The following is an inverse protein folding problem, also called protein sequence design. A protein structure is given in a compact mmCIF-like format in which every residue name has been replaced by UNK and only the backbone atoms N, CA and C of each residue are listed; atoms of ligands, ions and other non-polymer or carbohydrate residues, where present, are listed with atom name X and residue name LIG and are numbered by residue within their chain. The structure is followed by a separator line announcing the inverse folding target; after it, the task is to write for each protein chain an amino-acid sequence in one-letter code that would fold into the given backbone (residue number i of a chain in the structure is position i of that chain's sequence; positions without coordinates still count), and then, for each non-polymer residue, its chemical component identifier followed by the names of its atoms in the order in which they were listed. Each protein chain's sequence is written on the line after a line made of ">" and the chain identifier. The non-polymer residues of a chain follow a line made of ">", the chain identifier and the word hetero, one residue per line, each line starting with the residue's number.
data_IF_148188846307
#
_entry.id   IF_148188846307
#
_cell.length_a   1.000
_cell.length_b   1.000
_cell.length_c   1.000
_cell.angle_alpha   90.00
_cell.angle_beta   90.00
_cell.angle_gamma   90.00
#
_symmetry.space_group_name_H-M   'P 1'
#
loop_
_entity.id
_entity.type
_entity.pdbx_description
1 polymer ?
#
# COMPACT_ATOMS: atom_id res chain seq x y z
N UNK A 1 0.62 -20.32 5.16
CA UNK A 1 -0.30 -19.25 5.61
C UNK A 1 -0.97 -19.15 3.95
N UNK A 2 -2.29 -19.23 4.04
CA UNK A 2 -3.36 -18.47 2.88
C UNK A 2 -3.12 -17.14 3.49
N UNK A 3 -3.12 -16.05 2.21
CA UNK A 3 -3.48 -14.71 2.17
C UNK A 3 -4.44 -14.35 0.37
N UNK A 4 -5.41 -13.39 0.89
CA UNK A 4 -6.17 -13.09 -0.71
C UNK A 4 -5.38 -11.17 -0.66
N UNK A 5 -4.71 -11.15 -1.96
CA UNK A 5 -4.37 -10.05 -2.57
C UNK A 5 -5.80 -8.77 -2.92
N UNK A 6 -6.25 -7.88 -2.76
CA UNK A 6 -7.28 -7.34 -3.31
C UNK A 6 -6.83 -5.88 -3.84
N UNK A 7 -6.80 -6.04 -5.35
CA UNK A 7 -6.10 -4.29 -5.53
C UNK A 7 -7.13 -3.57 -6.03
N UNK A 8 -7.42 -2.59 -5.09
CA UNK A 8 -8.34 -1.52 -5.55
C UNK A 8 -7.86 -0.65 -6.73
N UNK A 9 -8.93 -0.44 -7.71
CA UNK A 9 -8.95 0.83 -8.73
C UNK A 9 -9.67 1.17 -9.23
N UNK A 10 -9.52 2.49 -9.21
CA UNK A 10 -10.81 3.39 -10.00
C UNK A 10 -9.81 3.49 -11.40
N UNK A 11 -11.14 3.96 -12.19
CA UNK A 11 -11.04 4.61 -13.25
C UNK A 11 -10.09 6.24 -12.91
N UNK A 12 -11.09 6.94 -12.46
CA UNK A 12 -10.95 8.42 -12.75
C UNK A 12 -10.03 8.54 -11.62
N UNK A 13 -8.73 8.94 -11.72
CA UNK A 13 -7.97 9.79 -10.84
C UNK A 13 -7.46 11.70 -11.11
N UNK A 14 -7.21 12.28 -9.96
CA UNK A 14 -7.46 13.74 -10.39
C UNK A 14 -5.90 13.88 -11.04
N UNK A 15 -4.82 13.07 -10.51
CA UNK A 15 -3.83 13.79 -11.15
C UNK A 15 -3.17 13.37 -12.87
N UNK A 16 -3.92 12.19 -12.62
CA UNK A 16 -3.30 11.33 -13.78
C UNK A 16 -4.95 10.53 -14.18
N UNK A 17 -5.72 10.68 -14.79
CA UNK A 17 -6.97 10.23 -15.77
C UNK A 17 -7.10 9.18 -16.28
N UNK A 18 -7.19 7.52 -16.23
CA UNK A 18 -6.89 6.29 -16.70
C UNK A 18 -5.74 6.07 -16.21
N UNK A 19 -4.90 6.36 -15.08
CA UNK A 19 -3.87 5.93 -15.27
C UNK A 19 -3.53 4.14 -15.47
N UNK A 20 -4.36 4.10 -14.60
CA UNK A 20 -4.65 2.22 -14.31
C UNK A 20 -4.42 1.57 -16.05
N UNK A 21 -4.81 1.81 -16.60
CA UNK A 21 -4.47 2.00 -18.00
C UNK A 21 -3.56 2.01 -19.08
N UNK A 22 -2.83 2.67 -18.28
CA UNK A 22 -1.44 3.32 -18.65
C UNK A 22 -0.43 2.12 -19.54
N UNK A 23 0.36 2.63 -20.58
CA UNK A 23 0.80 1.29 -20.86
C UNK A 23 2.33 1.28 -20.48
N UNK A 24 2.78 0.29 -20.07
CA UNK A 24 3.92 -0.03 -19.17
C UNK A 24 4.84 -0.94 -20.21
N UNK A 25 5.23 -1.00 -21.00
CA UNK A 25 5.72 -1.99 -22.14
C UNK A 25 5.06 -2.91 -22.59
N UNK A 26 3.96 -2.27 -23.19
CA UNK A 26 2.85 -3.00 -24.38
C UNK A 26 1.98 -4.07 -23.30
N UNK A 27 1.91 -3.64 -21.85
CA UNK A 27 0.94 -4.04 -20.74
C UNK A 27 0.16 -2.87 -19.97
N UNK A 28 -1.10 -2.74 -19.98
CA UNK A 28 -1.69 -1.95 -18.73
C UNK A 28 -0.86 -1.97 -17.40
N UNK A 29 -0.75 -0.99 -16.76
CA UNK A 29 -0.95 -0.86 -15.62
C UNK A 29 -0.76 -1.56 -14.50
N UNK A 30 -2.26 -1.71 -14.39
CA UNK A 30 -3.30 -2.71 -13.52
C UNK A 30 -2.46 -4.00 -13.55
N UNK A 31 -2.41 -4.72 -15.14
CA UNK A 31 -2.34 -6.09 -15.45
C UNK A 31 -0.88 -6.12 -14.77
N UNK A 32 0.45 -5.16 -15.01
CA UNK A 32 1.55 -5.59 -14.08
C UNK A 32 1.59 -5.69 -12.54
N UNK A 33 0.69 -4.82 -12.42
CA UNK A 33 0.58 -4.89 -10.60
C UNK A 33 0.20 -6.07 -10.36
N UNK A 34 -0.92 -6.79 -11.19
CA UNK A 34 -1.84 -7.83 -10.84
C UNK A 34 -0.76 -9.05 -11.17
N UNK A 35 -0.19 -9.30 -11.98
CA UNK A 35 1.33 -9.97 -12.35
C UNK A 35 1.70 -10.11 -11.27
N UNK A 36 2.72 -8.98 -10.65
CA UNK A 36 3.27 -8.89 -9.04
C UNK A 36 2.61 -9.89 -8.07
N UNK A 37 1.03 -9.55 -8.03
CA UNK A 37 0.57 -9.95 -6.97
C UNK A 37 0.55 -11.69 -7.42
N UNK A 38 0.01 -11.95 -8.23
CA UNK A 38 -0.18 -13.70 -8.65
C UNK A 38 1.25 -14.43 -8.15
N UNK A 39 2.42 -13.75 -8.47
CA UNK A 39 3.81 -13.99 -8.19
C UNK A 39 4.40 -13.74 -6.86
N UNK A 40 3.47 -13.67 -5.80
CA UNK A 40 3.37 -13.22 -4.35
C UNK A 40 2.97 -14.96 -3.78
N UNK A 41 2.47 -15.87 -4.68
CA UNK A 41 2.04 -16.52 -4.30
C UNK A 41 0.97 -16.81 -3.27
N UNK A 42 -0.20 -15.65 -3.48
CA UNK A 42 -1.38 -15.59 -2.84
C UNK A 42 -2.38 -16.24 -3.49
N UNK A 43 -3.21 -17.16 -2.28
CA UNK A 43 -4.21 -18.34 -3.07
C UNK A 43 -5.42 -17.64 -3.89
N UNK A 44 -5.25 -15.86 -4.08
CA UNK A 44 -6.10 -15.58 -5.05
C UNK A 44 -5.69 -14.12 -4.61
N UNK A 45 -6.26 -13.43 -6.46
CA UNK A 45 -5.68 -11.98 -6.92
C UNK A 45 -7.19 -11.94 -7.19
N UNK A 46 -7.53 -10.30 -6.74
CA UNK A 46 -8.49 -9.69 -7.03
C UNK A 46 -8.51 -8.21 -7.33
N UNK A 47 -8.85 -8.08 -8.71
CA UNK A 47 -8.79 -6.57 -9.02
C UNK A 47 -10.03 -6.33 -8.72
N UNK A 48 -10.47 -4.71 -7.39
CA UNK A 48 -11.58 -4.47 -7.19
C UNK A 48 -11.58 -3.07 -8.12
N UNK A 49 -12.90 -3.05 -9.04
CA UNK A 49 -12.78 -1.41 -9.74
C UNK A 49 -14.32 -1.21 -9.63
N UNK A 50 -14.62 0.06 -9.89
CA UNK A 50 -15.91 0.19 -10.59
C UNK A 50 -16.53 0.52 -11.96
N UNK A 51 -14.78 0.55 -12.45
CA UNK A 51 -14.78 0.60 -14.04
C UNK A 51 -15.16 -0.68 -14.94
N UNK A 52 -16.12 -0.77 -15.46
CA UNK A 52 -16.70 -1.74 -16.81
C UNK A 52 -15.09 -1.83 -17.65
N UNK A 53 -14.47 -1.19 -18.37
CA UNK A 53 -13.20 -0.88 -18.82
C UNK A 53 -12.22 -1.60 -18.19
N UNK A 54 -11.83 -1.33 -17.07
CA UNK A 54 -10.69 -1.55 -16.79
C UNK A 54 -11.03 -3.18 -16.41
N UNK A 55 -12.53 -3.76 -15.66
CA UNK A 55 -12.93 -5.49 -15.79
C UNK A 55 -12.69 -5.79 -16.86
N UNK A 56 -13.31 -5.45 -18.19
CA UNK A 56 -13.00 -5.57 -19.35
C UNK A 56 -11.30 -6.20 -19.38
N UNK A 57 -10.24 -5.23 -19.97
CA UNK A 57 -9.09 -5.30 -19.69
C UNK A 57 -8.41 -6.60 -18.94
N UNK A 58 -8.40 -6.22 -17.34
CA UNK A 58 -8.10 -7.31 -16.56
C UNK A 58 -8.94 -9.20 -17.21
N UNK A 59 -9.86 -9.21 -17.60
CA UNK A 59 -10.71 -10.50 -17.78
C UNK A 59 -10.38 -10.81 -19.16
N UNK A 60 -9.81 -9.81 -20.07
CA UNK A 60 -9.11 -10.00 -21.24
C UNK A 60 -7.70 -11.12 -21.24
N UNK A 61 -7.01 -10.78 -20.01
CA UNK A 61 -5.79 -11.54 -19.56
C UNK A 61 -6.03 -12.97 -19.69
N UNK A 62 -4.83 -13.67 -20.07
CA UNK A 62 -4.65 -15.05 -19.75
C UNK A 62 -4.46 -15.63 -18.49
N UNK A 63 -4.25 -14.45 -17.50
CA UNK A 63 -3.46 -15.28 -16.37
C UNK A 63 -4.94 -15.41 -14.95
N UNK A 64 -4.50 -15.87 -14.00
CA UNK A 64 -5.38 -16.50 -12.69
C UNK A 64 -6.29 -15.11 -11.86
N UNK A 65 -5.55 -14.05 -11.73
CA UNK A 65 -6.44 -12.85 -11.19
C UNK A 65 -7.96 -12.80 -11.99
N UNK A 66 -8.43 -12.58 -10.57
CA UNK A 66 -10.17 -12.28 -10.43
C UNK A 66 -10.55 -10.64 -10.81
N UNK A 67 -11.67 -10.66 -11.38
CA UNK A 67 -12.33 -8.79 -11.21
C UNK A 67 -13.44 -8.82 -11.16
N UNK A 68 -13.62 -8.30 -9.76
CA UNK A 68 -14.70 -7.93 -9.25
C UNK A 68 -15.05 -6.64 -9.80
N UNK A 69 -16.62 -6.10 -9.61
CA UNK A 69 -17.45 -4.73 -10.38
C UNK A 69 -17.56 -4.39 -8.63
N UNK A 70 -17.13 -3.41 -8.45
CA UNK A 70 -17.79 -2.44 -6.97
C UNK A 70 -18.53 -1.67 -7.29
N UNK A 71 -19.09 -1.15 -6.32
CA UNK A 71 -20.09 0.19 -6.27
C UNK A 71 -19.08 1.07 -6.94
N UNK A 72 -19.90 2.10 -7.07
CA UNK A 72 -18.91 3.35 -7.64
C UNK A 72 -18.74 4.18 -6.73
N UNK A 73 -19.95 4.31 -5.39
CA UNK A 73 -19.82 5.54 -4.61
C UNK A 73 -18.91 5.20 -3.19
N UNK A 74 -17.84 4.42 -3.49
CA UNK A 74 -16.72 4.45 -2.25
C UNK A 74 -15.89 4.93 -2.19
N UNK A 75 -15.60 5.79 -1.39
CA UNK A 75 -14.58 6.80 -0.87
C UNK A 75 -13.56 6.57 -1.52
N UNK A 76 -13.49 5.15 -0.77
CA UNK A 76 -11.76 4.97 -0.24
C UNK A 76 -11.36 3.86 -0.76
N UNK A 77 -9.93 3.42 -0.97
CA UNK A 77 -10.07 1.77 -1.45
C UNK A 77 -10.23 0.87 -0.94
N UNK A 78 -10.05 1.58 0.82
CA UNK A 78 -10.26 -0.09 1.75
C UNK A 78 -11.72 -0.12 2.12
N UNK A 79 -12.89 0.76 1.95
CA UNK A 79 -14.18 0.33 1.83
C UNK A 79 -14.64 -0.49 0.08
N UNK A 80 -13.61 -0.75 -0.90
CA UNK A 80 -13.75 -1.69 -1.75
C UNK A 80 -13.41 -3.36 -1.51
N UNK A 81 -12.52 -3.02 -1.01
CA UNK A 81 -11.72 -4.25 0.04
C UNK A 81 -12.61 -4.96 0.88
N UNK A 82 -13.82 -4.01 1.82
CA UNK A 82 -14.36 -4.34 2.30
C UNK A 82 -16.01 -5.09 1.98
N UNK A 83 -16.42 -4.34 0.56
CA UNK A 83 -17.37 -4.74 -0.34
C UNK A 83 -17.25 -6.35 -0.91
N UNK A 84 -15.82 -6.97 -1.26
CA UNK A 84 -15.16 -7.46 -1.97
C UNK A 84 -15.37 -9.03 -0.55
N UNK A 85 -14.75 -7.96 0.63
CA UNK A 85 -14.67 -9.13 1.57
C UNK A 85 -16.08 -9.75 1.70
N UNK A 86 -17.01 -8.99 2.04
CA UNK A 86 -18.67 -9.38 2.51
C UNK A 86 -18.92 -10.30 1.02
N UNK A 87 -18.98 -9.62 -0.21
CA UNK A 87 -19.22 -10.78 -1.16
C UNK A 87 -18.61 -12.16 -1.31
N UNK A 88 -17.57 -11.96 -0.88
CA UNK A 88 -16.74 -13.66 -1.31
C UNK A 88 -16.67 -14.82 0.15
N UNK A 89 -17.37 -13.96 0.93
CA UNK A 89 -17.57 -14.23 2.22
C UNK A 89 -16.01 -14.82 2.86
N UNK A 90 -15.18 -14.09 3.18
CA UNK A 90 -13.60 -14.73 3.92
C UNK A 90 -14.49 -14.90 5.10
N UNK A 91 -13.55 -15.66 5.33
CA UNK A 91 -13.73 -16.21 7.51
C UNK A 91 -13.15 -14.53 8.18
N UNK A 92 -13.41 -14.23 9.20
CA UNK A 92 -13.09 -13.19 9.94
C UNK A 92 -11.61 -13.08 10.08
N UNK A 93 -10.89 -14.12 9.67
CA UNK A 93 -9.65 -14.29 10.58
C UNK A 93 -8.65 -14.48 8.73
N UNK A 94 -9.33 -14.28 7.72
CA UNK A 94 -8.89 -14.18 6.08
C UNK A 94 -7.45 -13.33 6.61
N UNK A 95 -6.65 -13.29 5.73
CA UNK A 95 -5.43 -12.13 6.07
C UNK A 95 -6.01 -11.53 4.56
N UNK A 96 -5.93 -10.24 4.78
CA UNK A 96 -6.05 -9.65 3.07
C UNK A 96 -4.90 -8.58 2.89
N UNK A 97 -4.27 -8.56 1.71
CA UNK A 97 -3.48 -7.65 1.24
C UNK A 97 -3.80 -6.88 0.27
N UNK A 98 -3.99 -5.24 1.14
CA UNK A 98 -4.40 -4.21 -0.09
C UNK A 98 -2.68 -4.28 -0.67
N UNK A 99 -2.93 -4.11 -1.90
CA UNK A 99 -1.99 -3.33 -3.05
C UNK A 99 -2.41 -2.66 -3.72
N UNK A 100 -1.94 -1.21 -4.13
CA UNK A 100 -2.11 -0.04 -4.51
C UNK A 100 -2.03 -0.07 -6.10
N UNK A 101 -3.07 -0.05 -7.14
CA UNK A 101 -2.94 -0.57 -8.06
C UNK A 101 -2.20 0.15 -9.26
N UNK A 102 -1.31 1.31 -8.38
CA UNK A 102 -0.12 1.95 -9.36
C UNK A 102 1.06 1.92 -8.87
N UNK A 103 1.03 0.16 -8.38
CA UNK A 103 2.43 0.19 -8.00
C UNK A 103 3.19 -1.09 -8.49
N UNK A 104 3.64 -0.64 -10.11
CA UNK A 104 4.27 -1.83 -11.13
C UNK A 104 5.57 -2.66 -10.72
N UNK A 105 6.21 -1.83 -10.31
CA UNK A 105 7.68 -2.24 -9.82
C UNK A 105 7.42 -2.92 -8.08
N UNK A 106 6.26 -3.37 -7.10
CA UNK A 106 6.79 -3.60 -6.29
C UNK A 106 7.13 -4.68 -6.00
N UNK A 107 7.67 -5.46 -5.64
CA UNK A 107 8.25 -6.57 -5.58
C UNK A 107 7.54 -7.59 -4.72
N UNK A 108 7.26 -8.74 -5.64
CA UNK A 108 6.30 -10.28 -5.02
C UNK A 108 6.49 -10.38 -3.84
N UNK A 109 7.85 -10.04 -3.04
CA UNK A 109 8.59 -10.81 -1.47
C UNK A 109 7.93 -10.12 -1.09
N UNK A 110 7.49 -8.51 -0.87
CA UNK A 110 7.11 -7.73 -0.06
C UNK A 110 5.33 -7.79 0.22
N UNK A 111 4.52 -8.02 -1.09
CA UNK A 111 3.84 -9.25 -0.83
C UNK A 111 3.70 -9.57 0.00
N UNK A 112 4.21 -10.82 -0.17
CA UNK A 112 4.39 -12.23 0.66
C UNK A 112 4.83 -11.47 2.55
N UNK A 113 5.65 -10.48 2.32
CA UNK A 113 6.28 -10.55 3.63
C UNK A 113 4.97 -9.69 4.68
N UNK A 114 4.24 -8.57 3.55
CA UNK A 114 3.29 -7.98 5.03
C UNK A 114 2.07 -9.17 5.01
N UNK A 115 2.02 -10.18 4.45
CA UNK A 115 0.98 -10.92 4.40
C UNK A 115 1.25 -11.77 5.98
N UNK A 116 2.87 -12.35 5.80
CA UNK A 116 3.91 -12.92 6.44
C UNK A 116 3.74 -12.38 8.43
N UNK A 117 3.71 -11.12 8.15
CA UNK A 117 4.14 -10.16 9.57
C UNK A 117 2.47 -9.96 10.01
N UNK A 118 1.82 -10.09 9.29
CA UNK A 118 0.07 -10.11 9.53
C UNK A 118 -0.33 -11.44 10.83
N UNK A 119 0.16 -12.29 10.29
CA UNK A 119 0.00 -13.70 10.13
C UNK A 119 0.87 -13.80 11.30
N UNK A 120 1.90 -13.46 11.63
CA UNK A 120 3.03 -13.72 12.60
C UNK A 120 2.67 -13.54 14.09
N UNK A 121 1.38 -12.04 14.17
CA UNK A 121 1.06 -10.68 15.04
C UNK A 121 -0.52 -10.65 15.19
N UNK A 122 -1.04 -11.35 14.22
CA UNK A 122 -2.51 -11.27 14.13
C UNK A 122 -3.32 -11.81 15.31
N UNK A 123 -2.61 -12.25 16.70
CA UNK A 123 -3.32 -12.13 17.85
C UNK A 123 -3.37 -10.88 19.02
N UNK A 124 -2.66 -9.45 18.19
CA UNK A 124 -2.33 -8.58 19.08
C UNK A 124 -1.99 -7.42 18.10
N UNK A 125 -2.52 -7.36 16.67
CA UNK A 125 -3.16 -6.15 16.04
C UNK A 125 -3.88 -6.83 15.00
N UNK A 126 -4.72 -6.23 14.10
CA UNK A 126 -5.26 -6.52 13.13
C UNK A 126 -4.78 -5.98 11.40
N UNK A 127 -3.83 -4.82 11.83
CA UNK A 127 -3.71 -4.43 11.06
C UNK A 127 -1.78 -4.36 10.26
N UNK A 128 -1.41 -5.20 9.97
CA UNK A 128 0.56 -4.70 9.68
C UNK A 128 0.35 -3.57 8.01
N UNK A 129 1.71 -3.57 8.51
CA UNK A 129 2.43 -2.62 7.04
C UNK A 129 3.59 -2.93 7.04
N UNK A 130 4.72 -2.22 6.52
CA UNK A 130 5.99 -2.10 5.91
C UNK A 130 6.72 -0.60 6.02
N UNK A 131 8.04 -0.91 6.67
CA UNK A 131 8.88 0.58 6.65
C UNK A 131 10.66 0.13 5.95
N UNK A 132 11.10 0.63 5.16
CA UNK A 132 12.58 0.38 5.01
C UNK A 132 13.04 1.85 5.75
N UNK A 133 14.44 1.78 5.44
CA UNK A 133 15.24 3.25 6.04
C UNK A 133 15.78 4.09 5.74
N UNK A 134 15.05 5.14 5.74
CA UNK A 134 15.55 6.10 4.52
C UNK A 134 16.77 6.40 4.09
N UNK A 135 17.60 7.08 3.01
CA UNK A 135 18.47 6.90 2.35
C UNK A 135 19.34 8.13 2.18
N UNK A 136 18.75 9.66 2.86
CA UNK A 136 18.82 10.39 2.33
C UNK A 136 18.34 11.43 3.28
N UNK A 137 18.69 12.88 3.39
CA UNK A 137 18.54 13.90 3.97
C UNK A 137 16.97 14.45 3.09
N UNK A 138 17.22 14.75 2.16
CA UNK A 138 16.25 14.73 0.97
C UNK A 138 15.12 13.94 0.96
N UNK A 139 15.38 13.02 0.97
CA UNK A 139 13.94 12.10 1.10
C UNK A 139 13.71 12.60 2.50
N UNK A 140 14.09 12.59 3.35
CA UNK A 140 13.36 12.57 4.92
C UNK A 140 12.61 14.09 4.74
N UNK A 141 12.95 14.72 3.88
CA UNK A 141 12.77 16.13 4.33
C UNK A 141 11.02 16.12 3.02
N UNK A 142 11.75 15.27 1.92
CA UNK A 142 10.37 14.86 0.76
C UNK A 142 9.24 15.12 1.63
N UNK A 143 7.99 16.15 1.35
CA UNK A 143 6.54 15.34 2.36
C UNK A 143 5.54 14.75 1.03
N UNK A 144 6.15 14.22 -0.34
CA UNK A 144 5.22 12.71 -0.71
C UNK A 144 6.32 11.77 -0.13
N UNK A 145 7.13 11.50 0.47
CA UNK A 145 7.56 10.48 1.16
C UNK A 145 7.32 10.32 2.65
N UNK A 146 6.06 9.32 2.91
CA UNK A 146 5.77 9.15 4.37
C UNK A 146 6.49 8.67 5.34
N UNK A 147 6.67 9.39 6.86
CA UNK A 147 7.98 8.97 7.46
C UNK A 147 6.75 7.85 8.04
N UNK A 148 7.30 6.89 9.27
CA UNK A 148 6.95 6.50 10.28
C UNK A 148 7.71 5.83 11.75
N UNK A 149 7.15 6.80 12.53
CA UNK A 149 7.76 5.79 14.11
C UNK A 149 7.20 4.98 14.61
N UNK A 150 7.99 3.94 14.92
CA UNK A 150 7.60 2.68 15.88
C UNK A 150 8.59 2.73 17.37
N UNK A 151 7.38 2.52 18.19
CA UNK A 151 7.98 1.92 19.53
C UNK A 151 8.73 0.43 19.36
N UNK A 152 9.43 0.39 20.38
CA UNK A 152 10.13 -1.38 21.12
C UNK A 152 9.26 -2.34 20.55
N UNK A 153 8.26 -2.46 20.28
CA UNK A 153 7.78 -3.33 19.92
C UNK A 153 7.09 -3.92 18.45
N UNK A 154 7.58 -2.77 17.25
CA UNK A 154 7.32 -2.73 16.44
C UNK A 154 5.99 -2.05 15.61
N UNK A 155 5.51 -1.45 16.89
CA UNK A 155 3.87 -0.48 16.97
C UNK A 155 4.12 0.56 16.06
N UNK A 156 3.10 0.79 15.09
CA UNK A 156 3.78 2.57 14.72
C UNK A 156 2.93 3.33 15.89
N UNK A 157 3.92 4.75 15.92
CA UNK A 157 3.53 5.61 16.99
C UNK A 157 3.19 6.95 16.05
N UNK A 158 2.99 7.12 15.16
CA UNK A 158 2.93 8.00 14.40
C UNK A 158 3.37 8.26 12.73
N UNK A 159 2.55 8.77 12.01
CA UNK A 159 2.94 8.82 10.69
C UNK A 159 2.80 10.02 9.87
N UNK A 160 3.52 10.50 9.26
CA UNK A 160 3.64 11.95 9.16
C UNK A 160 4.39 12.17 7.48
N UNK A 161 3.96 13.49 6.85
CA UNK A 161 4.53 13.67 5.78
C UNK A 161 5.59 14.53 6.18
N UNK A 162 5.72 15.04 7.51
CA UNK A 162 7.08 15.58 8.08
C UNK A 162 8.35 15.12 8.20
N UNK A 163 8.98 15.59 8.62
CA UNK A 163 10.23 14.64 8.52
C UNK A 163 10.11 14.69 10.54
N UNK A 164 9.68 13.19 10.66
CA UNK A 164 9.47 12.62 11.80
C UNK A 164 11.03 11.04 12.06
N UNK A 165 11.50 11.12 13.35
CA UNK A 165 11.42 11.81 14.70
C UNK A 165 12.95 13.12 14.21
N UNK A 166 12.22 14.04 15.00
CA UNK A 166 13.60 15.26 14.70
C UNK A 166 15.25 14.99 15.41
N UNK A 167 15.58 15.00 14.34
CA UNK A 167 16.80 14.18 15.75
C UNK A 167 17.65 15.72 15.86
N UNK A 168 17.29 16.74 17.45
CA UNK A 168 18.13 18.00 17.63
C UNK A 168 20.01 17.54 17.38
N UNK A 169 19.91 18.13 17.13
CA UNK A 169 21.19 18.97 16.67
C UNK A 169 22.36 17.88 15.74
N UNK A 170 21.77 16.54 15.21
CA UNK A 170 22.57 16.23 13.95
C UNK A 170 22.38 16.19 13.14
N UNK A 171 21.02 17.38 12.25
CA UNK A 171 20.82 17.83 11.38
C UNK A 171 21.65 19.52 11.27
N UNK A 172 21.67 19.98 12.08
CA UNK A 172 22.33 21.20 11.71
C UNK A 172 24.13 21.29 11.74
N UNK A 173 24.64 19.93 12.64
CA UNK A 173 25.77 19.52 12.00
C UNK A 173 26.28 18.54 11.05
N UNK A 174 25.37 17.95 10.30
CA UNK A 174 25.95 16.85 9.44
C UNK A 174 25.04 16.87 8.35
N UNK A 175 24.93 17.68 7.34
CA UNK A 175 23.75 18.11 6.81
C UNK A 175 24.26 16.71 5.75
N UNK A 176 25.32 16.40 5.02
CA UNK A 176 25.62 15.51 4.22
C UNK A 176 25.78 13.64 4.60
N UNK A 177 25.20 13.61 6.17
CA UNK A 177 25.40 12.70 6.59
C UNK A 177 24.26 11.29 6.17
N UNK A 178 24.30 10.56 5.98
CA UNK A 178 23.49 9.29 6.27
C UNK A 178 22.52 9.40 7.11
N UNK A 179 20.91 9.60 7.14
CA UNK A 179 19.78 9.54 8.62
C UNK A 179 20.54 8.34 8.83
N UNK A 180 19.82 8.21 10.20
CA UNK A 180 19.93 7.14 11.41
C UNK A 180 18.60 6.13 10.72
N UNK A 181 19.49 4.95 11.16
CA UNK A 181 18.52 3.55 11.11
C UNK A 181 17.23 3.72 11.70
N UNK A 182 16.90 4.91 12.36
CA UNK A 182 16.06 5.40 13.21
C UNK A 182 14.69 5.70 12.20
N UNK A 183 15.20 6.74 11.47
CA UNK A 183 14.26 7.27 10.63
C UNK A 183 13.84 6.38 8.93
N UNK A 184 12.53 6.19 9.20
CA UNK A 184 11.92 5.38 8.21
C UNK A 184 10.78 5.90 7.88
N UNK A 185 10.97 5.31 6.63
CA UNK A 185 10.07 5.26 5.43
C UNK A 185 8.92 4.23 5.11
N UNK A 186 7.81 5.30 5.69
CA UNK A 186 6.51 3.87 4.82
C UNK A 186 6.22 3.50 3.76
N UNK A 187 6.19 2.44 3.33
CA UNK A 187 5.63 1.81 2.38
C UNK A 187 4.44 1.15 2.01
N UNK A 188 3.98 2.01 1.39
CA UNK A 188 2.02 1.77 0.83
C UNK A 188 1.19 0.71 0.90
N UNK A 189 1.73 -0.14 1.71
CA UNK A 189 1.46 -1.64 1.26
C UNK A 189 0.83 -1.88 2.65
N UNK A 190 -0.66 -2.64 2.88
CA UNK A 190 -1.40 -3.22 4.64
C UNK A 190 -1.27 -4.92 4.24
N UNK A 191 -1.73 -5.25 5.32
CA UNK A 191 -2.42 -6.30 5.02
C UNK A 191 -3.31 -6.49 7.06
N UNK A 192 -4.54 -6.76 6.54
CA UNK A 192 -5.69 -6.80 7.37
C UNK A 192 -6.30 -8.32 7.77
N UNK A 193 -6.63 -8.32 8.80
CA UNK A 193 -7.87 -9.13 9.06
C UNK A 193 -8.80 -8.66 8.46
N UNK A 194 -9.85 -9.80 8.08
CA UNK A 194 -11.23 -9.46 7.56
C UNK A 194 -12.36 -8.92 8.24
N UNK A 195 -12.15 -9.28 9.60
CA UNK A 195 -12.97 -8.98 11.28
C UNK A 195 -12.58 -7.47 11.21
N UNK A 196 -11.17 -7.28 10.87
CA UNK A 196 -10.72 -5.74 11.27
C UNK A 196 -10.99 -4.72 10.29
N UNK A 197 -11.26 -5.06 9.40
CA UNK A 197 -11.56 -4.03 7.91
C UNK A 197 -12.85 -3.76 8.42
N UNK A 198 -13.80 -5.05 8.53
CA UNK A 198 -15.18 -4.57 8.66
C UNK A 198 -15.27 -3.40 9.92
N UNK A 199 -14.02 -3.00 11.30
CA UNK A 199 -14.69 -2.05 11.94
C UNK A 199 -14.06 -1.07 11.73
N UNK A 200 -13.01 -1.10 10.73
CA UNK A 200 -12.33 0.21 10.36
C UNK A 200 -13.09 1.08 9.17
N UNK A 201 -14.08 0.56 8.56
CA UNK A 201 -14.79 0.70 7.33
C UNK A 201 -15.96 1.56 7.78
N UNK A 202 -16.56 1.17 9.56
CA UNK A 202 -17.30 2.11 10.35
C UNK A 202 -16.68 3.17 10.91
N UNK A 203 -15.30 2.94 11.12
CA UNK A 203 -14.78 4.56 11.72
C UNK A 203 -14.73 5.93 10.87
N UNK A 204 -15.35 6.94 11.51
CA UNK A 204 -15.44 8.17 11.20
C UNK A 204 -14.00 8.34 10.77
N UNK A 205 -13.54 9.28 9.50
CA UNK A 205 -12.71 9.78 9.24
C UNK A 205 -11.61 10.41 10.54
N UNK A 206 -10.93 10.32 10.67
CA UNK A 206 -9.90 11.62 11.99
C UNK A 206 -9.49 12.67 11.39
N UNK A 207 -9.08 13.57 12.07
CA UNK A 207 -8.62 15.09 11.88
C UNK A 207 -7.36 15.09 11.19
N UNK A 208 -6.95 14.27 11.77
CA UNK A 208 -5.29 13.84 11.74
C UNK A 208 -5.21 13.03 10.14
N UNK A 209 -6.14 12.30 10.21
CA UNK A 209 -5.94 12.01 8.30
C UNK A 209 -6.23 12.66 7.44
N UNK A 210 -7.20 13.84 7.65
CA UNK A 210 -7.43 14.47 6.97
C UNK A 210 -6.19 15.80 6.81
N UNK A 211 -5.41 16.27 7.67
CA UNK A 211 -4.48 17.35 7.55
C UNK A 211 -3.42 16.57 6.77
N UNK A 212 -3.20 15.20 6.63
CA UNK A 212 -2.02 14.36 6.55
C UNK A 212 -2.33 13.64 5.02
N UNK A 213 -3.57 13.52 4.77
CA UNK A 213 -3.94 13.08 3.68
C UNK A 213 -3.42 11.31 3.93
N UNK A 214 -3.72 10.55 5.14
CA UNK A 214 -3.02 9.72 5.28
C UNK A 214 -4.05 8.73 5.94
N UNK A 215 -4.87 7.36 5.66
CA UNK A 215 -5.39 6.67 6.05
C UNK A 215 -5.59 6.00 7.16
N UNK A 216 -4.53 5.34 7.41
CA UNK A 216 -3.50 4.46 8.72
C UNK A 216 -3.75 5.49 9.64
N UNK A 217 -3.86 6.88 9.63
CA UNK A 217 -4.19 7.81 10.94
C UNK A 217 -5.18 7.50 11.62
N UNK A 218 -6.59 7.17 10.80
CA UNK A 218 -7.74 6.96 11.76
C UNK A 218 -7.42 5.70 12.48
N UNK A 219 -6.65 4.47 11.79
CA UNK A 219 -6.23 3.63 12.87
C UNK A 219 -5.93 4.40 13.96
N UNK A 220 -4.71 4.61 14.38
CA UNK A 220 -4.48 5.36 15.64
C UNK A 220 -5.00 6.13 16.60
N UNK A 221 -5.60 6.89 15.56
CA UNK A 221 -7.10 8.02 16.13
C UNK A 221 -8.07 7.05 17.00
N UNK A 222 -8.21 6.02 16.64
CA UNK A 222 -9.00 5.20 17.42
C UNK A 222 -8.88 3.94 18.27
N UNK A 223 -7.34 4.75 18.38
CA UNK A 223 -6.98 3.55 20.14
C UNK A 223 -5.98 2.51 19.49
N UNK A 224 -6.26 1.87 18.10
CA UNK A 224 -6.16 0.91 17.60
C UNK A 224 -4.62 0.62 17.39
N UNK A 225 -3.60 -0.99 17.35
CA UNK A 225 -2.18 -0.72 16.51
C UNK A 225 -2.16 -1.04 15.15
N UNK A 226 -0.87 -0.72 14.70
CA UNK A 226 -0.53 -1.00 13.38
C UNK A 226 0.87 -1.54 13.51
N UNK A 227 1.28 -3.13 13.31
CA UNK A 227 2.26 -3.51 13.24
C UNK A 227 3.09 -3.01 12.33
N UNK A 228 4.81 -2.33 11.86
CA UNK A 228 5.45 -2.32 11.10
C UNK A 228 6.23 -3.27 11.07
N UNK A 229 7.09 -3.62 10.03
CA UNK A 229 8.21 -4.82 9.37
C UNK A 229 9.14 -4.01 8.90
N UNK A 230 10.11 -3.59 9.52
CA UNK A 230 11.05 -2.76 8.67
C UNK A 230 11.40 -4.04 8.19
N UNK A 231 11.83 -3.68 6.22
CA UNK A 231 12.98 -4.02 5.82
C UNK A 231 14.10 -3.52 5.02
N UNK A 232 14.86 -4.34 4.63
CA UNK A 232 16.26 -3.88 3.73
C UNK A 232 15.50 -3.51 2.05
N UNK A 233 16.72 -2.62 1.95
CA UNK A 233 16.64 -2.41 0.41
C UNK A 233 15.59 -2.73 -0.42
N UNK A 234 14.44 -1.56 -0.28
CA UNK A 234 13.32 -1.50 -0.93
C UNK A 234 13.40 -0.33 -2.16
N UNK A 235 13.60 -1.04 -3.22
CA UNK A 235 13.23 -0.50 -4.52
C UNK A 235 11.41 -0.56 -4.82
N UNK A 236 10.95 1.30 -4.83
CA UNK A 236 10.08 1.03 -5.32
C UNK A 236 9.29 2.38 -5.84
N UNK A 237 8.43 2.20 -7.06
CA UNK A 237 8.05 3.78 -7.84
C UNK A 237 6.68 3.54 -7.79
N UNK A 238 5.73 4.50 -7.09
CA UNK A 238 4.62 4.69 -7.51
C UNK A 238 4.74 5.55 -8.47
N UNK A 239 3.35 4.59 -9.43
CA UNK A 239 3.08 5.65 -10.70
C UNK A 239 1.83 6.97 -10.75
N UNK A 240 2.35 7.93 -9.97
CA UNK A 240 1.20 9.02 -9.36
C UNK A 240 0.92 10.23 -10.80
N UNK A 241 2.13 10.40 -11.89
CA UNK A 241 2.20 11.28 -12.59
C UNK A 241 2.69 10.86 -14.19
N UNK A 242 2.67 11.54 -15.19
CA UNK A 242 3.25 10.76 -16.26
C UNK A 242 4.62 11.13 -16.07
N UNK A 243 5.44 11.57 -15.59
CA UNK A 243 6.95 11.68 -15.24
C UNK A 243 7.05 10.54 -14.42
N UNK A 244 6.74 9.62 -13.34
CA UNK A 244 7.16 8.13 -12.92
C UNK A 244 6.47 7.41 -13.80
N UNK A 245 5.74 7.52 -14.87
CA UNK A 245 5.19 6.40 -15.24
C UNK A 245 6.32 6.44 -16.66
N UNK A 246 6.75 7.64 -16.98
CA UNK A 246 8.66 7.36 -17.75
C UNK A 246 9.49 6.84 -16.87
N UNK A 247 9.43 7.16 -15.79
CA UNK A 247 10.45 6.84 -15.28
C UNK A 247 10.30 4.94 -15.02
N UNK A 248 9.38 4.73 -14.89
CA UNK A 248 9.04 2.96 -14.36
C UNK A 248 9.04 2.28 -15.89
N UNK A 249 8.33 2.84 -17.16
CA UNK A 249 8.68 2.41 -18.53
C UNK A 249 10.37 2.62 -18.58
N UNK A 250 11.36 3.65 -18.08
CA UNK A 250 12.96 3.12 -18.27
C UNK A 250 13.26 2.05 -17.75
N UNK A 251 12.93 1.19 -16.63
CA UNK A 251 13.10 0.46 -16.03
C UNK A 251 12.89 -0.16 -16.78
N UNK A 252 11.66 -0.90 -16.58
CA UNK A 252 11.52 -2.23 -17.84
C UNK A 252 11.53 -2.80 -18.51
N UNK A 253 12.21 -1.52 -19.74
CA UNK A 253 12.96 -1.66 -20.68
C UNK A 253 14.34 -2.28 -20.71
N UNK A 254 15.10 -2.25 -19.60
CA UNK A 254 16.24 -2.85 -19.21
C UNK A 254 16.64 -3.98 -18.54
N UNK A 255 15.52 -4.90 -18.40
CA UNK A 255 15.00 -6.05 -18.47
C UNK A 255 15.01 -6.81 -19.47
#
# INVERSE_FOLDING_TARGET
>A
MNFVVIIPVRFFSTRFPGKALADIHGKPMIVRVMEKALDSGADKVIVATDSVRIAQVVSSERSSGEVYLTRSDHQSGIERLGEVAANYKFPDNQIIVHLQGDEPLISPIMIRQVANTLDSVKSTTGMATLATSLHSLEEACDNNVVKVVINMNNNALYFSRSMIPWNRGYFDNHPDSRPSRILLRHIGIYSYQVNFLYHYIKWTESPLEKLEQLEQLRVLWHGETIYVSVIDNVFNISVDTPESLRRVNMLFGND
#
